data_IF_807978733188
#
_entry.id   IF_807978733188
#
_cell.length_a   1.000
_cell.length_b   1.000
_cell.length_c   1.000
_cell.angle_alpha   90.00
_cell.angle_beta   90.00
_cell.angle_gamma   90.00
#
_symmetry.space_group_name_H-M   'P 1'
#
loop_
_entity.id
_entity.type
_entity.pdbx_description
1 polymer ?
#
# COMPACT_ATOMS: atom_id res chain seq x y z
N UNK A 1 2.26 13.83 -33.01
CA UNK A 1 2.57 14.20 -31.75
C UNK A 1 2.11 12.96 -31.06
N UNK A 2 2.82 12.42 -30.05
CA UNK A 2 2.26 11.69 -28.41
C UNK A 2 2.25 12.16 -27.69
N UNK A 3 1.18 11.65 -27.19
CA UNK A 3 0.36 12.66 -25.85
C UNK A 3 1.59 12.06 -24.78
N UNK A 4 1.94 12.02 -23.83
CA UNK A 4 2.86 12.02 -22.75
C UNK A 4 2.19 10.65 -22.18
N UNK A 5 2.72 9.38 -22.16
CA UNK A 5 2.23 8.15 -20.92
C UNK A 5 1.22 9.08 -20.06
N UNK A 6 2.04 9.67 -19.50
CA UNK A 6 1.10 10.47 -17.85
C UNK A 6 0.02 11.23 -18.36
N UNK A 7 -0.18 11.32 -19.26
CA UNK A 7 -1.43 12.85 -19.85
C UNK A 7 -2.77 11.25 -19.86
N UNK A 8 -2.28 10.23 -20.74
CA UNK A 8 -2.75 9.51 -21.25
C UNK A 8 -3.82 8.46 -19.97
N UNK A 9 -2.81 8.18 -18.85
CA UNK A 9 -3.18 7.35 -17.63
C UNK A 9 -4.19 8.49 -17.06
N UNK A 10 -3.89 9.65 -16.74
CA UNK A 10 -4.59 10.95 -15.87
C UNK A 10 -5.73 10.72 -16.98
N UNK A 11 -6.17 10.40 -18.08
CA UNK A 11 -7.40 10.32 -18.61
C UNK A 11 -8.46 8.95 -18.91
N UNK A 12 -7.37 8.42 -18.66
CA UNK A 12 -7.88 6.68 -18.74
C UNK A 12 -8.27 6.86 -17.02
N UNK A 13 -9.58 6.10 -16.83
CA UNK A 13 -10.32 6.05 -15.41
C UNK A 13 -10.17 4.55 -15.23
N UNK A 14 -9.38 3.61 -15.73
CA UNK A 14 -9.10 2.77 -15.54
C UNK A 14 -8.06 2.47 -15.35
N UNK A 15 -6.79 3.24 -16.30
CA UNK A 15 -5.20 3.19 -16.42
C UNK A 15 -4.89 4.14 -14.72
N UNK A 16 -5.62 5.51 -14.47
CA UNK A 16 -5.39 5.97 -13.35
C UNK A 16 -5.61 4.88 -11.76
N UNK A 17 -6.82 4.19 -12.00
CA UNK A 17 -7.12 3.55 -10.67
C UNK A 17 -6.31 2.21 -10.52
N UNK A 18 -5.76 1.69 -11.83
CA UNK A 18 -4.55 0.40 -12.10
C UNK A 18 -3.35 1.34 -11.38
N UNK A 19 -2.67 2.00 -11.76
CA UNK A 19 -1.71 3.33 -11.28
C UNK A 19 -1.69 3.43 -9.51
N UNK A 20 -2.92 3.78 -9.10
CA UNK A 20 -2.97 3.93 -7.92
C UNK A 20 -2.88 2.47 -7.08
N UNK A 21 -3.43 1.56 -7.14
CA UNK A 21 -3.68 0.45 -6.83
C UNK A 21 -1.94 -0.40 -6.64
N UNK A 22 -1.20 -0.17 -7.62
CA UNK A 22 -0.59 -0.71 -7.95
C UNK A 22 0.62 0.21 -7.48
N UNK A 23 0.65 1.39 -7.25
CA UNK A 23 1.55 2.30 -6.44
C UNK A 23 1.40 2.11 -4.60
N UNK A 24 0.30 1.74 -4.33
CA UNK A 24 0.34 0.64 -3.12
C UNK A 24 0.64 -0.61 -2.79
N UNK A 25 -0.30 -1.28 -3.85
CA UNK A 25 -0.06 -2.47 -3.32
C UNK A 25 1.68 -3.32 -3.50
N UNK A 26 1.99 -2.64 -4.89
CA UNK A 26 3.59 -3.42 -5.07
C UNK A 26 4.57 -3.55 -3.83
N UNK A 27 4.91 -1.38 -3.19
CA UNK A 27 5.93 -1.48 -2.36
C UNK A 27 5.35 -2.44 -0.91
N UNK A 28 4.28 -1.92 -0.93
CA UNK A 28 3.76 -2.57 0.70
C UNK A 28 3.61 -4.65 0.54
N UNK A 29 3.13 -5.12 -0.72
CA UNK A 29 3.21 -6.64 -1.05
C UNK A 29 5.22 -6.74 -0.95
N UNK A 30 5.58 -6.26 -1.57
CA UNK A 30 7.20 -6.33 -1.82
C UNK A 30 7.75 -6.16 -0.48
N UNK A 31 7.37 -5.58 0.69
CA UNK A 31 8.16 -5.08 1.72
C UNK A 31 7.55 -6.15 2.88
N UNK A 32 6.42 -6.63 2.11
CA UNK A 32 5.94 -8.51 3.34
C UNK A 32 7.03 -9.10 3.34
N UNK A 33 7.46 -9.36 1.61
CA UNK A 33 7.70 -10.69 1.14
C UNK A 33 9.23 -10.42 1.31
N UNK A 34 9.69 -9.55 1.58
CA UNK A 34 11.11 -9.33 0.61
C UNK A 34 12.03 -9.38 2.30
N UNK A 35 13.45 -10.45 2.12
CA UNK A 35 13.94 -10.74 3.72
C UNK A 35 15.26 -9.70 3.89
N UNK A 36 14.86 -8.17 3.19
CA UNK A 36 15.67 -6.87 3.91
C UNK A 36 15.55 -6.76 5.00
N UNK A 37 14.21 -7.51 5.68
CA UNK A 37 14.29 -6.37 7.21
C UNK A 37 14.38 -8.18 7.84
N UNK A 38 15.11 -8.90 7.43
CA UNK A 38 15.57 -10.25 8.21
C UNK A 38 17.03 -10.10 8.10
N UNK A 39 17.76 -9.88 6.68
CA UNK A 39 18.92 -8.99 7.10
C UNK A 39 19.12 -8.55 8.19
N UNK A 40 18.39 -7.38 8.32
CA UNK A 40 18.81 -6.43 9.69
C UNK A 40 18.41 -6.74 10.86
N UNK A 41 17.90 -7.88 10.82
CA UNK A 41 17.02 -8.30 12.75
C UNK A 41 18.64 -9.39 12.96
N UNK A 42 18.86 -9.79 11.83
CA UNK A 42 20.28 -11.00 12.11
C UNK A 42 21.18 -10.36 13.04
N UNK A 43 21.40 -8.76 13.43
CA UNK A 43 21.95 -8.06 13.92
C UNK A 43 21.79 -7.49 15.21
N UNK A 44 20.45 -7.55 15.64
CA UNK A 44 20.00 -8.04 17.05
C UNK A 44 20.20 -8.95 17.56
N UNK A 45 20.67 -8.66 18.92
CA UNK A 45 21.32 -10.17 19.74
C UNK A 45 20.29 -10.77 20.04
N UNK A 46 20.31 -12.20 20.26
CA UNK A 46 19.31 -13.16 20.71
C UNK A 46 18.13 -14.00 19.39
N UNK A 47 17.63 -14.66 19.62
CA UNK A 47 16.55 -15.60 18.85
C UNK A 47 15.86 -14.71 18.17
N UNK A 48 15.74 -14.46 16.59
CA UNK A 48 15.35 -13.69 15.83
C UNK A 48 13.90 -14.69 15.45
N UNK A 49 12.64 -14.63 15.31
CA UNK A 49 11.09 -14.79 14.67
C UNK A 49 10.95 -14.13 13.62
N UNK A 50 10.35 -14.51 12.43
CA UNK A 50 10.08 -13.42 11.36
C UNK A 50 9.00 -14.46 10.58
N UNK A 51 7.57 -13.55 10.44
CA UNK A 51 6.74 -14.18 9.63
C UNK A 51 6.92 -13.96 8.51
N UNK A 52 7.50 -13.98 8.11
CA UNK A 52 7.36 -13.87 6.17
C UNK A 52 6.26 -14.30 5.56
N UNK A 53 5.66 -13.47 4.62
CA UNK A 53 4.47 -13.82 3.71
C UNK A 53 5.44 -14.31 2.70
N UNK A 54 5.68 -15.78 2.37
CA UNK A 54 5.76 -16.92 1.51
C UNK A 54 5.16 -16.87 0.47
N UNK A 55 5.06 -17.19 -0.67
CA UNK A 55 4.18 -17.59 -1.73
C UNK A 55 4.49 -19.09 -1.40
N UNK A 56 3.23 -20.33 -1.01
CA UNK A 56 1.82 -19.46 -1.25
C UNK A 56 1.34 -19.04 -0.35
N UNK A 57 1.63 -19.27 0.81
CA UNK A 57 0.89 -18.73 2.30
C UNK A 57 0.19 -17.98 1.89
N UNK A 58 0.99 -16.67 1.44
CA UNK A 58 0.17 -15.20 1.10
C UNK A 58 -0.36 -15.30 0.46
N UNK A 59 -1.08 -15.92 -0.40
CA UNK A 59 -1.64 -15.22 -1.49
C UNK A 59 -2.94 -15.14 -1.23
N UNK A 60 -3.59 -15.09 -0.57
CA UNK A 60 -4.64 -15.44 0.83
C UNK A 60 -4.66 -13.63 1.18
N UNK A 61 -3.76 -13.38 1.90
CA UNK A 61 -3.57 -12.42 1.85
C UNK A 61 -3.48 -10.70 1.12
N UNK A 62 -2.84 -11.45 -0.01
CA UNK A 62 -2.36 -10.60 -1.14
C UNK A 62 -4.11 -10.17 -1.87
N UNK A 63 -4.69 -11.69 -2.05
CA UNK A 63 -5.78 -11.09 -2.96
C UNK A 63 -6.62 -9.60 -1.86
N UNK A 64 -6.89 -10.64 -0.46
CA UNK A 64 -7.67 -9.32 0.14
C UNK A 64 -7.24 -8.42 0.43
N UNK A 65 -6.25 -7.73 0.09
CA UNK A 65 -5.38 -6.69 0.19
C UNK A 65 -5.76 -6.26 -1.03
N UNK A 66 -5.97 -6.58 -2.36
CA UNK A 66 -6.76 -6.10 -3.65
C UNK A 66 -7.90 -5.85 -3.86
N UNK A 67 -8.44 -6.61 -3.29
CA UNK A 67 -10.02 -6.75 -3.07
C UNK A 67 -10.56 -5.79 -2.15
N UNK A 68 -10.20 -5.65 -0.81
CA UNK A 68 -10.59 -4.65 -0.18
C UNK A 68 -10.53 -3.28 -0.68
N UNK A 69 -9.40 -2.97 -1.40
CA UNK A 69 -8.77 -1.60 -1.63
C UNK A 69 -10.04 -1.55 -2.87
N UNK A 70 -9.93 -2.84 -3.77
CA UNK A 70 -10.50 -1.98 -4.88
C UNK A 70 -12.59 -1.67 -4.41
N UNK A 71 -12.55 -2.69 -3.89
CA UNK A 71 -14.14 -2.32 -3.04
C UNK A 71 -14.57 -1.14 -2.72
N UNK A 72 -13.49 -0.92 -1.88
CA UNK A 72 -13.61 0.56 -1.02
C UNK A 72 -13.04 1.96 -2.25
N UNK A 73 -12.22 2.02 -3.07
CA UNK A 73 -11.77 2.91 -3.75
C UNK A 73 -13.30 2.97 -4.86
N UNK A 74 -14.05 2.03 -5.28
CA UNK A 74 -15.07 2.09 -5.94
C UNK A 74 -16.09 2.48 -5.25
N UNK A 75 -16.62 2.05 -4.47
CA UNK A 75 -17.70 2.85 -3.24
C UNK A 75 -17.16 4.24 -2.64
N UNK A 76 -16.25 4.53 -2.68
CA UNK A 76 -15.73 6.04 -2.65
C UNK A 76 -15.99 6.60 -3.64
N UNK A 77 -15.36 6.43 -4.95
CA UNK A 77 -15.15 6.84 -6.32
C UNK A 77 -16.97 8.04 -6.49
N UNK A 78 -17.87 7.53 -6.27
CA UNK A 78 -19.20 7.91 -6.45
C UNK A 78 -19.53 8.96 -5.23
N UNK A 79 -18.32 9.29 -4.31
CA UNK A 79 -19.07 10.20 -2.85
C UNK A 79 -17.78 11.44 -2.62
N UNK A 80 -16.66 10.50 -2.81
CA UNK A 80 -15.95 11.55 -2.94
C UNK A 80 -14.97 12.26 -3.64
N UNK A 81 -15.08 13.85 -3.47
CA UNK A 81 -14.64 14.34 -4.84
C UNK A 81 -13.28 14.42 -5.21
N UNK A 82 -12.52 14.19 -4.11
CA UNK A 82 -11.07 14.12 -4.34
C UNK A 82 -10.18 12.52 -4.27
N UNK A 83 -9.48 12.44 -5.32
CA UNK A 83 -9.09 11.16 -5.95
C UNK A 83 -7.62 10.39 -4.77
N UNK A 84 -7.65 11.90 -4.45
CA UNK A 84 -6.18 11.52 -3.37
C UNK A 84 -7.01 10.98 -2.14
N UNK A 85 -7.89 11.76 -1.67
CA UNK A 85 -8.58 11.36 -0.38
C UNK A 85 -9.52 9.51 -0.41
N UNK A 86 -10.20 9.72 -1.85
CA UNK A 86 -10.54 8.62 -1.90
C UNK A 86 -9.61 6.94 -2.11
N UNK A 87 -7.83 7.31 -2.45
CA UNK A 87 -7.21 6.27 -2.52
C UNK A 87 -6.89 6.05 -1.32
N UNK A 88 -6.48 7.17 -0.35
CA UNK A 88 -5.81 6.97 0.87
C UNK A 88 -6.64 6.38 1.86
N UNK A 89 -8.16 6.69 1.76
CA UNK A 89 -9.01 5.67 2.25
C UNK A 89 -9.37 3.79 2.12
N UNK A 90 -9.17 4.02 0.72
CA UNK A 90 -9.03 2.75 0.31
C UNK A 90 -7.66 1.70 0.99
N UNK A 91 -6.45 2.29 0.38
CA UNK A 91 -5.68 2.22 1.49
C UNK A 91 -5.46 1.65 2.73
N UNK A 92 -6.08 2.78 3.20
CA UNK A 92 -6.31 2.22 5.04
C UNK A 92 -7.50 0.89 5.25
N UNK A 93 -8.59 0.71 4.27
CA UNK A 93 -9.32 -0.83 4.33
C UNK A 93 -8.22 -1.66 4.23
N UNK A 94 -7.36 -1.70 3.47
CA UNK A 94 -6.29 -2.74 3.03
C UNK A 94 -5.60 -3.25 3.69
N UNK A 95 -5.08 -2.22 4.17
CA UNK A 95 -4.07 -2.54 5.55
C UNK A 95 -5.13 -3.09 6.70
N UNK A 96 -6.55 -2.58 7.21
CA UNK A 96 -7.19 -2.43 8.04
C UNK A 96 -7.09 -4.42 8.02
N UNK A 97 -8.31 -4.79 6.50
CA UNK A 97 -8.35 -6.02 5.73
C UNK A 97 -7.29 -7.02 6.01
N UNK A 98 -6.25 -6.48 5.75
CA UNK A 98 -4.94 -7.23 6.02
C UNK A 98 -4.19 -7.52 7.65
N UNK A 99 -4.80 -6.77 8.66
CA UNK A 99 -4.18 -6.79 10.04
C UNK A 99 -5.24 -8.17 10.46
N UNK A 100 -6.84 -7.84 9.90
CA UNK A 100 -7.72 -8.30 10.52
C UNK A 100 -7.47 -10.70 10.35
N UNK A 101 -7.34 -10.43 8.90
CA UNK A 101 -7.13 -11.43 8.34
C UNK A 101 -5.76 -12.16 8.27
N UNK A 102 -4.59 -11.48 8.93
CA UNK A 102 -3.57 -11.71 9.44
C UNK A 102 -3.30 -12.87 10.73
N UNK A 103 -4.20 -11.53 11.66
CA UNK A 103 -4.64 -11.84 13.17
C UNK A 103 -5.30 -13.27 13.20
N UNK A 104 -6.33 -13.29 12.26
CA UNK A 104 -7.23 -14.58 12.09
C UNK A 104 -6.02 -15.76 11.81
N UNK A 105 -5.56 -15.49 10.86
CA UNK A 105 -4.87 -16.74 10.02
C UNK A 105 -3.71 -16.91 10.84
N UNK A 106 -2.76 -16.09 11.77
CA UNK A 106 -1.09 -16.22 12.44
C UNK A 106 -1.34 -16.53 14.06
N UNK A 107 -2.26 -15.38 14.35
CA UNK A 107 -2.55 -15.19 15.69
C UNK A 107 -2.18 -13.61 15.88
N UNK A 108 -2.83 -13.40 17.48
CA UNK A 108 -1.82 -12.28 17.98
C UNK A 108 -0.59 -12.28 18.46
N UNK A 109 0.24 -13.52 18.57
CA UNK A 109 1.24 -13.86 19.09
C UNK A 109 2.12 -13.43 17.81
N UNK A 110 2.11 -13.37 16.73
CA UNK A 110 2.88 -12.94 15.61
C UNK A 110 2.98 -11.05 15.61
N UNK A 111 2.10 -10.71 16.85
CA UNK A 111 2.42 -8.78 16.87
C UNK A 111 3.05 -8.43 18.18
N UNK A 112 3.77 -9.28 18.66
CA UNK A 112 4.32 -8.89 19.97
C UNK A 112 5.67 -8.93 19.72
N UNK A 113 6.47 -7.92 19.63
CA UNK A 113 7.91 -7.69 18.92
C UNK A 113 8.80 -8.45 19.75
N UNK A 114 8.27 -8.90 21.54
CA UNK A 114 9.04 -9.83 21.84
C UNK A 114 8.11 -10.88 22.59
N UNK A 115 8.12 -12.09 21.87
CA UNK A 115 7.34 -13.38 22.53
C UNK A 115 7.96 -14.03 23.57
N UNK A 116 9.31 -14.30 23.81
CA UNK A 116 9.63 -15.04 25.00
C UNK A 116 10.87 -14.28 25.12
N UNK A 117 11.79 -13.96 26.42
CA UNK A 117 12.82 -13.68 26.89
C UNK A 117 14.14 -14.24 25.76
N UNK A 118 14.84 -13.29 25.18
CA UNK A 118 15.92 -13.43 24.52
C UNK A 118 15.65 -13.47 23.47
N UNK A 119 14.34 -14.00 22.74
CA UNK A 119 13.53 -13.71 21.55
C UNK A 119 13.35 -12.10 20.95
N UNK A 120 13.10 -12.00 19.34
CA UNK A 120 12.61 -10.84 18.67
C UNK A 120 11.76 -11.51 17.62
N UNK A 121 10.59 -10.54 17.59
CA UNK A 121 9.78 -10.55 16.50
C UNK A 121 9.96 -9.31 15.97
N UNK A 122 10.22 -9.90 14.44
CA UNK A 122 10.35 -8.52 13.59
C UNK A 122 9.18 -8.00 13.13
N UNK A 123 8.85 -8.93 12.52
CA UNK A 123 7.22 -8.76 12.08
C UNK A 123 6.35 -7.46 12.21
N UNK A 124 6.34 -7.29 13.50
CA UNK A 124 5.64 -5.80 13.57
C UNK A 124 6.67 -4.47 12.96
N UNK A 125 7.70 -4.75 12.74
CA UNK A 125 8.33 -3.78 11.90
C UNK A 125 8.49 -3.87 10.59
N UNK A 126 8.62 -4.96 10.03
CA UNK A 126 8.40 -5.55 8.53
C UNK A 126 7.02 -4.54 8.31
N UNK A 127 6.10 -5.11 8.87
CA UNK A 127 4.83 -4.55 8.70
C UNK A 127 4.40 -2.98 8.70
N UNK A 128 5.24 -1.96 9.55
CA UNK A 128 5.58 -0.88 9.93
C UNK A 128 5.94 0.09 8.25
N UNK A 129 7.26 -1.04 8.44
CA UNK A 129 7.69 -0.64 6.96
C UNK A 129 7.00 -0.74 5.65
N UNK A 130 6.39 -1.90 5.59
CA UNK A 130 5.53 -1.96 4.68
C UNK A 130 4.35 -0.90 3.76
N UNK A 131 3.68 -0.74 5.27
CA UNK A 131 2.74 0.87 5.37
C UNK A 131 3.58 1.96 4.77
N UNK A 132 4.50 2.09 5.39
CA UNK A 132 5.08 3.66 5.31
C UNK A 132 5.34 3.38 3.59
N UNK A 133 6.52 2.54 3.21
CA UNK A 133 6.07 2.55 1.78
C UNK A 133 5.34 2.01 0.51
N UNK A 134 3.99 1.45 1.05
CA UNK A 134 2.70 1.57 0.50
C UNK A 134 2.11 2.88 0.43
N UNK A 135 2.23 4.04 1.73
CA UNK A 135 1.15 4.57 1.69
C UNK A 135 2.16 5.91 1.17
N UNK A 136 3.50 6.04 0.75
CA UNK A 136 4.36 7.22 0.12
C UNK A 136 4.57 6.97 -1.66
N UNK A 137 3.70 5.46 -1.98
CA UNK A 137 4.03 5.14 -3.85
C UNK A 137 2.69 5.46 -3.66
N UNK A 138 2.04 5.56 -2.85
CA UNK A 138 0.15 5.67 -3.22
C UNK A 138 0.28 7.21 -3.36
N UNK A 139 0.90 8.13 -1.91
CA UNK A 139 0.72 9.75 -2.20
C UNK A 139 1.41 10.01 -3.47
N UNK A 140 2.88 9.72 -3.97
CA UNK A 140 3.62 10.30 -4.98
C UNK A 140 2.20 10.01 -6.08
N UNK A 141 1.51 8.59 -6.46
CA UNK A 141 1.13 8.90 -7.46
C UNK A 141 0.07 9.67 -7.45
N UNK A 142 -0.77 9.50 -6.52
CA UNK A 142 -2.09 10.54 -6.09
C UNK A 142 -1.69 11.96 -6.43
N UNK A 143 -0.58 12.49 -5.78
CA UNK A 143 -0.08 13.65 -6.54
C UNK A 143 0.06 14.12 -7.95
N UNK A 144 1.02 12.87 -8.66
CA UNK A 144 0.87 13.11 -9.79
C UNK A 144 0.23 13.23 -10.77
N UNK A 145 -1.41 12.19 -10.33
CA UNK A 145 -2.79 11.95 -11.15
C UNK A 145 -3.36 12.96 -10.80
N UNK A 146 -3.10 14.03 -9.87
CA UNK A 146 -4.27 14.91 -9.42
C UNK A 146 -4.35 16.22 -10.72
N UNK A 147 -5.60 16.47 -11.41
CA UNK A 147 -5.39 17.55 -12.03
C UNK A 147 -4.58 18.87 -11.86
N UNK A 148 -4.03 19.10 -12.53
CA UNK A 148 -2.67 20.74 -12.64
C UNK A 148 -3.84 21.60 -12.42
N UNK A 149 -3.73 22.75 -11.65
CA UNK A 149 -4.22 24.27 -12.07
C UNK A 149 -4.14 24.47 -13.24
N UNK A 150 -3.31 24.30 -14.10
CA UNK A 150 -2.59 25.17 -15.35
C UNK A 150 -3.62 25.27 -16.44
N UNK A 151 -4.76 24.61 -16.33
CA UNK A 151 -6.10 25.48 -17.06
C UNK A 151 -6.48 26.39 -17.03
N UNK A 152 -6.09 26.86 -15.55
CA UNK A 152 -7.05 27.56 -14.61
C UNK A 152 -6.11 28.95 -15.02
N UNK A 153 -4.76 28.63 -15.63
CA UNK A 153 -4.08 30.16 -15.58
C UNK A 153 -3.92 30.45 -17.23
N UNK A 154 -4.13 29.75 -17.92
CA UNK A 154 -4.30 29.78 -19.55
C UNK A 154 -6.09 30.46 -19.96
N UNK A 155 -6.65 30.32 -19.11
CA UNK A 155 -7.85 30.75 -18.98
C UNK A 155 -8.20 32.18 -18.55
N UNK A 156 -7.07 32.65 -17.80
CA UNK A 156 -6.73 34.00 -17.55
C UNK A 156 -5.26 35.05 -18.14
N UNK A 157 -5.12 34.02 -18.91
CA UNK A 157 -4.37 34.72 -19.86
C UNK A 157 -5.00 34.57 -21.35
N UNK A 158 -6.06 34.53 -21.95
CA UNK A 158 -6.87 34.81 -22.81
C UNK A 158 -7.78 35.30 -22.59
N UNK A 159 -8.16 36.25 -21.43
CA UNK A 159 -8.82 37.13 -21.32
C UNK A 159 -8.54 38.45 -20.64
#
# INVERSE_FOLDING_TARGET
MTEPLAARIRDSRLASTAALLLSFALPFLWALSTRLVWELGKRVPGSVSDTSIALPSGLSLVTIVLVAWLIRFAALRSRVRSQRRAAWMADTLAVAAFCACFTWQFGRADWNPWPEPGSTNIFPLRFAVAVALGYAGSLCVATYLAPRAAAAESAKASA
#
